data_IF_496644262793
#
_entry.id   IF_496644262793
#
_cell.length_a   1.000
_cell.length_b   1.000
_cell.length_c   1.000
_cell.angle_alpha   90.00
_cell.angle_beta   90.00
_cell.angle_gamma   90.00
#
_symmetry.space_group_name_H-M   'P 1'
#
loop_
_entity.id
_entity.type
_entity.pdbx_description
1 polymer ?
#
# COMPACT_ATOMS: atom_id res chain seq x y z
N UNK A 1 14.93 -3.41 -2.15
CA UNK A 1 14.71 -3.68 -0.54
C UNK A 1 13.63 -4.58 -0.45
N UNK A 2 12.58 -4.75 -1.55
CA UNK A 2 11.46 -5.48 -1.18
C UNK A 2 11.56 -6.26 -1.11
N UNK A 3 12.61 -7.70 -1.48
CA UNK A 3 12.28 -8.95 -1.40
C UNK A 3 13.00 -9.17 -0.07
N UNK A 4 13.59 -8.07 0.98
CA UNK A 4 14.31 -8.86 1.86
C UNK A 4 14.02 -9.45 3.05
N UNK A 5 14.38 -10.66 2.83
CA UNK A 5 13.72 -11.50 4.21
C UNK A 5 15.35 -12.16 5.40
N UNK A 6 14.92 -11.62 6.38
CA UNK A 6 16.50 -11.71 6.92
C UNK A 6 17.17 -13.84 7.40
N UNK A 7 17.73 -13.79 6.94
CA UNK A 7 18.14 -15.34 6.77
C UNK A 7 17.62 -16.25 6.21
N UNK A 8 17.04 -15.14 4.67
CA UNK A 8 16.28 -15.96 3.52
C UNK A 8 16.74 -15.66 2.22
N UNK A 9 16.76 -14.18 2.10
CA UNK A 9 17.09 -13.61 1.29
C UNK A 9 18.10 -12.01 2.10
N UNK A 10 19.04 -12.07 2.26
CA UNK A 10 19.64 -10.66 2.97
C UNK A 10 19.88 -9.68 1.54
N UNK A 11 19.72 -8.86 2.14
CA UNK A 11 19.60 -7.48 1.26
C UNK A 11 20.56 -6.14 1.91
N UNK A 12 21.49 -5.88 1.55
CA UNK A 12 22.42 -5.27 2.12
C UNK A 12 22.07 -3.54 2.55
N UNK A 13 22.49 -3.12 3.20
CA UNK A 13 22.59 -1.63 3.59
C UNK A 13 21.18 -1.35 2.89
N UNK A 14 20.19 -1.77 3.40
CA UNK A 14 18.45 -1.30 2.92
C UNK A 14 18.21 0.42 3.45
N UNK A 15 19.14 0.72 4.54
CA UNK A 15 18.72 2.18 4.82
C UNK A 15 19.58 3.45 3.87
N UNK A 16 20.63 2.35 2.86
CA UNK A 16 20.84 3.52 1.60
C UNK A 16 21.33 3.04 0.36
N UNK A 17 19.81 3.12 0.08
CA UNK A 17 19.39 2.31 -1.23
C UNK A 17 19.46 3.33 -2.34
N UNK A 18 19.84 3.39 -3.20
CA UNK A 18 19.99 4.39 -4.47
C UNK A 18 19.24 3.55 -5.36
N UNK A 19 18.62 4.65 -6.23
CA UNK A 19 18.05 3.92 -7.19
C UNK A 19 19.18 3.66 -8.30
N UNK A 20 18.77 2.53 -9.29
CA UNK A 20 19.64 2.07 -10.51
C UNK A 20 20.03 2.86 -11.61
N UNK A 21 21.03 3.21 -12.64
CA UNK A 21 21.25 4.09 -13.27
C UNK A 21 21.24 3.12 -14.55
N UNK A 22 20.02 3.90 -15.31
CA UNK A 22 20.07 2.99 -16.50
C UNK A 22 20.87 3.51 -17.84
N UNK A 23 21.41 2.72 -18.40
CA UNK A 23 22.17 3.38 -19.57
C UNK A 23 21.69 2.86 -21.08
N UNK A 24 21.51 3.62 -21.80
CA UNK A 24 21.10 3.55 -23.47
C UNK A 24 22.46 3.24 -24.04
N UNK A 25 22.49 1.95 -24.81
CA UNK A 25 23.64 2.19 -25.65
C UNK A 25 23.55 2.32 -26.79
N UNK A 26 24.48 2.53 -28.01
CA UNK A 26 24.46 3.32 -29.06
C UNK A 26 23.65 1.73 -30.06
N UNK A 27 24.26 0.65 -29.43
CA UNK A 27 23.64 -0.76 -30.23
C UNK A 27 22.14 -0.82 -29.79
N UNK A 28 21.35 0.10 -28.94
CA UNK A 28 19.93 -0.02 -28.44
C UNK A 28 19.72 -0.84 -27.58
N UNK A 29 21.06 -1.28 -26.17
CA UNK A 29 20.76 -1.90 -25.37
C UNK A 29 20.26 -0.78 -24.15
N UNK A 30 19.50 -1.45 -23.17
CA UNK A 30 19.17 -1.03 -22.16
C UNK A 30 19.87 -2.02 -20.82
N UNK A 31 20.48 -1.27 -20.56
CA UNK A 31 21.36 -1.86 -19.27
C UNK A 31 21.33 -0.98 -17.81
N UNK A 32 20.76 -1.81 -16.64
CA UNK A 32 20.92 -0.99 -15.40
C UNK A 32 21.97 -1.78 -14.67
N UNK A 33 22.31 -0.80 -13.86
CA UNK A 33 23.45 -1.02 -12.61
C UNK A 33 23.22 -0.31 -11.57
N UNK A 34 23.83 -0.56 -10.47
CA UNK A 34 24.26 0.15 -9.46
C UNK A 34 24.94 1.41 -9.29
N UNK A 35 24.11 2.36 -8.47
CA UNK A 35 25.21 3.46 -7.92
C UNK A 35 26.25 2.57 -7.01
N UNK A 36 27.49 2.79 -7.21
CA UNK A 36 28.21 2.76 -6.52
C UNK A 36 28.42 3.07 -4.68
N UNK A 37 28.88 2.31 -4.22
CA UNK A 37 28.61 2.79 -2.53
C UNK A 37 27.09 2.97 -2.13
N UNK A 38 26.33 2.27 -2.69
CA UNK A 38 24.56 1.97 -1.98
C UNK A 38 24.11 0.66 -1.60
N UNK A 39 23.39 0.27 -0.78
CA UNK A 39 23.23 -0.57 -0.85
C UNK A 39 22.14 -1.44 -1.78
N UNK A 40 21.19 -2.55 -1.22
CA UNK A 40 20.25 -3.03 -1.81
C UNK A 40 20.82 -3.65 -2.64
N UNK A 41 19.94 -4.45 -3.93
CA UNK A 41 20.70 -5.62 -4.64
C UNK A 41 19.59 -5.80 -6.06
N UNK A 42 20.52 -5.46 -7.35
CA UNK A 42 20.24 -5.17 -8.29
C UNK A 42 20.33 -6.62 -9.46
N UNK A 43 19.30 -7.21 -9.52
CA UNK A 43 18.97 -8.67 -9.72
C UNK A 43 18.16 -9.07 -10.67
N UNK A 44 17.85 -10.12 -11.71
CA UNK A 44 16.96 -10.16 -12.39
C UNK A 44 15.02 -10.19 -11.41
N UNK A 45 15.08 -10.39 -10.58
CA UNK A 45 13.70 -10.51 -9.76
C UNK A 45 13.46 -8.80 -9.59
N UNK A 46 14.42 -8.15 -8.60
CA UNK A 46 14.30 -6.53 -8.43
C UNK A 46 13.82 -6.21 -9.70
N UNK A 47 14.09 -6.49 -10.84
CA UNK A 47 14.23 -5.75 -12.00
C UNK A 47 12.73 -5.99 -12.09
N UNK A 48 12.42 -7.22 -12.45
CA UNK A 48 11.02 -7.89 -13.01
C UNK A 48 10.16 -7.22 -12.45
N UNK A 49 10.49 -7.28 -10.62
CA UNK A 49 9.48 -6.54 -9.81
C UNK A 49 9.16 -5.16 -10.20
N UNK A 50 9.64 -4.73 -10.26
CA UNK A 50 10.13 -3.05 -10.33
C UNK A 50 9.13 -2.67 -12.01
N UNK A 51 9.66 -3.66 -13.11
CA UNK A 51 9.32 -3.27 -14.22
C UNK A 51 7.69 -3.16 -14.40
N UNK A 52 7.19 -4.67 -13.71
CA UNK A 52 6.14 -4.87 -13.44
C UNK A 52 5.20 -4.31 -12.37
N UNK A 53 5.33 -3.86 -11.27
CA UNK A 53 4.88 -3.21 -10.14
C UNK A 53 3.73 -2.53 -10.37
N UNK A 54 2.68 -2.95 -10.08
CA UNK A 54 1.10 -2.22 -10.26
C UNK A 54 0.48 -2.17 -11.72
N UNK A 55 0.82 -3.51 -12.50
CA UNK A 55 0.97 -3.23 -13.82
C UNK A 55 -0.12 -4.26 -14.11
N UNK A 56 -1.62 -4.20 -14.24
CA UNK A 56 -2.64 -5.55 -14.17
C UNK A 56 -2.52 -6.15 -15.49
N UNK A 57 -2.11 -5.17 -17.01
CA UNK A 57 -1.72 -5.75 -18.47
C UNK A 57 -0.88 -5.62 -18.92
N UNK A 58 0.32 -6.42 -18.67
CA UNK A 58 1.68 -6.26 -18.87
C UNK A 58 1.61 -6.23 -20.69
N UNK A 59 0.64 -6.71 -21.46
CA UNK A 59 0.47 -6.43 -22.77
C UNK A 59 -0.31 -5.12 -23.46
N UNK A 60 -0.75 -4.06 -22.84
CA UNK A 60 -1.43 -3.18 -22.63
C UNK A 60 -1.61 -1.87 -22.03
N UNK A 61 -0.06 -1.66 -21.44
CA UNK A 61 0.49 -0.17 -20.48
C UNK A 61 -0.05 0.83 -21.40
N UNK A 62 -0.82 1.77 -21.18
CA UNK A 62 -1.10 3.03 -21.80
C UNK A 62 -0.35 3.96 -21.44
N UNK A 63 0.61 4.36 -22.23
CA UNK A 63 1.76 5.51 -22.03
C UNK A 63 0.84 6.86 -23.50
N UNK A 64 1.26 8.13 -23.24
CA UNK A 64 0.54 8.98 -23.96
C UNK A 64 1.12 8.68 -25.30
N UNK A 65 2.22 8.11 -25.77
CA UNK A 65 2.85 8.02 -26.90
C UNK A 65 2.37 6.61 -27.68
N UNK A 66 2.50 5.42 -26.64
CA UNK A 66 2.24 3.80 -27.41
C UNK A 66 0.79 3.07 -26.40
N UNK A 67 0.75 2.39 -26.82
CA UNK A 67 0.74 1.32 -26.09
C UNK A 67 1.83 0.36 -25.85
N UNK A 68 2.49 0.40 -24.67
CA UNK A 68 3.74 -0.46 -24.18
C UNK A 68 3.42 -1.75 -24.37
N UNK A 69 4.04 -2.95 -24.61
CA UNK A 69 3.65 -4.44 -24.64
C UNK A 69 4.90 -4.90 -23.76
N UNK A 70 4.78 -5.22 -22.04
CA UNK A 70 5.70 -5.79 -21.16
C UNK A 70 5.81 -7.44 -21.39
N UNK A 71 4.30 -8.07 -22.14
CA UNK A 71 4.90 -9.41 -22.12
C UNK A 71 5.61 -10.23 -22.67
N UNK A 72 6.48 -9.46 -23.38
CA UNK A 72 7.77 -10.64 -24.00
C UNK A 72 9.00 -10.31 -23.53
N UNK A 73 8.95 -9.11 -22.50
CA UNK A 73 10.17 -8.91 -21.64
C UNK A 73 11.02 -9.76 -20.70
N UNK A 74 12.52 -9.74 -21.31
CA UNK A 74 13.48 -10.64 -20.96
C UNK A 74 13.93 -9.69 -20.20
N UNK A 75 14.67 -10.38 -18.66
CA UNK A 75 15.32 -9.43 -17.70
C UNK A 75 16.67 -10.41 -17.87
N UNK A 76 18.13 -10.30 -17.87
CA UNK A 76 19.42 -10.86 -17.85
C UNK A 76 20.48 -10.46 -17.31
N UNK A 77 20.93 -11.45 -15.89
CA UNK A 77 21.61 -10.69 -15.65
C UNK A 77 23.35 -10.74 -16.49
N UNK A 78 23.96 -9.97 -16.03
CA UNK A 78 25.33 -9.68 -17.18
C UNK A 78 26.50 -9.80 -15.89
N UNK A 79 27.37 -10.52 -16.68
CA UNK A 79 29.11 -10.71 -15.61
C UNK A 79 29.09 -8.40 -15.11
N UNK A 80 30.03 -8.66 -13.85
CA UNK A 80 30.30 -7.71 -13.33
C UNK A 80 29.21 -6.47 -13.11
N UNK A 81 27.57 -7.03 -12.69
CA UNK A 81 26.56 -6.62 -11.53
C UNK A 81 25.73 -5.52 -12.82
N UNK A 82 25.69 -5.92 -14.13
CA UNK A 82 24.71 -5.43 -15.03
C UNK A 82 23.39 -6.32 -15.21
N UNK A 83 22.61 -5.63 -15.46
CA UNK A 83 20.89 -6.20 -15.65
C UNK A 83 21.04 -5.57 -16.87
N UNK A 84 20.52 -6.41 -18.06
CA UNK A 84 19.69 -5.79 -19.11
C UNK A 84 18.50 -6.31 -19.38
N UNK A 85 17.69 -5.34 -20.00
CA UNK A 85 16.20 -5.57 -20.10
C UNK A 85 16.06 -5.58 -21.48
N UNK A 86 15.04 -6.51 -22.20
CA UNK A 86 14.94 -6.75 -23.66
C UNK A 86 13.75 -7.15 -23.95
N UNK A 87 13.14 -7.01 -25.53
CA UNK A 87 11.48 -7.68 -25.85
C UNK A 87 10.55 -6.57 -25.27
N UNK A 88 10.91 -5.22 -25.18
CA UNK A 88 9.61 -4.54 -24.75
C UNK A 88 9.44 -4.34 -26.32
N UNK A 89 7.95 -4.24 -26.26
CA UNK A 89 7.21 -3.58 -28.18
C UNK A 89 6.25 -2.19 -27.70
N UNK A 90 5.76 -2.14 -28.78
CA UNK A 90 4.72 -0.68 -29.01
C UNK A 90 3.85 -1.37 -29.82
N UNK A 91 2.26 -1.02 -29.51
CA UNK A 91 1.30 -1.11 -29.88
C UNK A 91 0.42 0.88 -30.20
N UNK A 92 -0.31 1.04 -31.55
CA UNK A 92 -0.36 2.18 -31.73
C UNK A 92 -1.05 2.97 -30.59
N UNK A 93 -0.98 4.14 -29.69
CA UNK A 93 -1.54 5.14 -29.19
C UNK A 93 -3.37 4.42 -29.42
N UNK A 94 -3.94 4.97 -27.93
CA UNK A 94 -5.68 4.98 -28.61
C UNK A 94 -6.06 5.86 -28.92
N UNK A 95 -5.31 7.68 -29.09
CA UNK A 95 -5.75 8.66 -28.76
C UNK A 95 -6.79 9.56 -28.18
N UNK A 96 -6.64 8.67 -27.01
CA UNK A 96 -6.60 9.37 -25.24
C UNK A 96 -6.07 9.39 -24.28
N UNK A 97 -5.81 10.13 -23.70
CA UNK A 97 -4.95 10.15 -21.95
C UNK A 97 -6.28 9.94 -21.10
N UNK A 98 -5.15 8.93 -19.85
CA UNK A 98 -6.04 8.74 -18.70
C UNK A 98 -5.30 9.99 -17.72
N UNK A 99 -6.49 10.30 -17.61
CA UNK A 99 -6.56 11.42 -16.00
C UNK A 99 -6.77 10.68 -14.79
N UNK A 100 -6.16 11.25 -13.83
CA UNK A 100 -6.56 10.70 -12.88
C UNK A 100 -7.03 11.96 -11.79
N UNK A 101 -8.27 11.85 -11.57
CA UNK A 101 -9.25 12.63 -11.31
C UNK A 101 -9.34 12.57 -9.07
N UNK A 102 -8.85 12.94 -8.12
CA UNK A 102 -8.97 13.46 -6.80
C UNK A 102 -10.18 13.80 -6.30
N UNK A 103 -10.87 13.27 -5.73
CA UNK A 103 -11.95 13.58 -5.12
C UNK A 103 -12.39 13.05 -3.69
N UNK A 104 -12.99 13.97 -2.99
CA UNK A 104 -13.36 13.93 -1.77
C UNK A 104 -14.80 12.79 -1.34
N UNK A 105 -13.90 11.91 -0.33
CA UNK A 105 -15.07 10.61 -0.52
C UNK A 105 -15.08 10.19 0.97
N UNK A 106 -15.84 11.10 1.75
CA UNK A 106 -16.15 11.38 3.13
C UNK A 106 -15.12 11.12 3.82
N UNK A 107 -14.70 10.55 5.18
CA UNK A 107 -14.04 10.60 5.79
C UNK A 107 -14.15 9.22 7.01
N UNK A 108 -12.77 8.93 6.96
CA UNK A 108 -12.47 7.78 8.60
C UNK A 108 -12.27 7.98 8.93
N UNK A 109 -13.08 7.48 10.35
CA UNK A 109 -12.83 7.65 11.82
C UNK A 109 -12.15 6.49 12.25
N UNK A 110 -11.35 6.28 13.01
CA UNK A 110 -10.29 5.00 13.39
C UNK A 110 -10.04 5.12 15.17
N UNK A 111 -10.57 4.30 15.89
CA UNK A 111 -10.11 4.00 17.13
C UNK A 111 -9.15 3.19 17.66
N UNK A 112 -8.69 2.82 18.52
CA UNK A 112 -7.24 1.96 18.69
C UNK A 112 -7.57 2.08 20.44
N UNK A 113 -7.17 0.84 21.28
CA UNK A 113 -6.79 0.46 22.61
C UNK A 113 -6.08 -1.06 22.62
N UNK A 114 -5.07 -0.97 23.53
CA UNK A 114 -4.32 -1.93 23.59
C UNK A 114 -4.86 -2.87 25.27
N UNK A 115 -4.54 -4.17 25.03
CA UNK A 115 -4.71 -5.05 25.91
C UNK A 115 -3.46 -5.73 26.31
N UNK A 116 -3.08 -6.35 27.35
CA UNK A 116 -1.69 -6.72 28.01
C UNK A 116 -1.90 -7.89 28.98
N UNK A 117 -0.57 -8.48 28.77
CA UNK A 117 -0.74 -9.78 29.87
C UNK A 117 -2.06 -10.93 29.34
N UNK A 118 -1.84 -11.48 30.27
CA UNK A 118 -2.24 -13.01 30.25
C UNK A 118 -3.80 -12.82 29.28
N UNK A 119 -4.53 -13.78 28.22
CA UNK A 119 -5.43 -13.50 27.93
C UNK A 119 -6.04 -12.08 27.25
N UNK A 120 -4.83 -11.33 26.59
CA UNK A 120 -5.49 -9.90 26.22
C UNK A 120 -5.42 -10.19 25.12
N UNK A 121 -5.90 -11.47 24.18
CA UNK A 121 -6.44 -11.75 22.91
C UNK A 121 -7.82 -12.25 23.28
N UNK A 122 -7.88 -12.96 23.91
CA UNK A 122 -9.80 -12.72 24.76
C UNK A 122 -10.68 -11.54 25.21
N UNK A 123 -9.63 -10.63 25.84
CA UNK A 123 -10.22 -9.19 26.38
C UNK A 123 -10.27 -8.37 25.33
N UNK A 124 -9.61 -8.33 23.93
CA UNK A 124 -9.25 -7.96 22.73
C UNK A 124 -10.87 -8.35 21.52
N UNK A 125 -11.20 -9.87 21.54
CA UNK A 125 -12.19 -10.22 21.13
C UNK A 125 -13.65 -9.40 21.64
N UNK A 126 -13.45 -9.71 22.86
CA UNK A 126 -14.49 -9.15 24.36
C UNK A 126 -15.03 -7.84 23.45
N UNK A 127 -13.68 -6.39 23.82
CA UNK A 127 -13.79 -5.15 23.49
C UNK A 127 -14.16 -5.37 22.03
N UNK A 128 -13.53 -5.71 21.22
CA UNK A 128 -14.58 -5.83 19.22
C UNK A 128 -15.73 -5.77 19.34
N UNK A 129 -16.46 -7.31 19.94
CA UNK A 129 -17.64 -7.51 20.30
C UNK A 129 -18.28 -6.20 21.13
N UNK A 130 -18.13 -5.62 22.04
CA UNK A 130 -18.74 -4.73 22.72
C UNK A 130 -18.70 -3.25 21.91
N UNK A 131 -17.89 -2.99 21.20
CA UNK A 131 -17.99 -2.08 20.00
C UNK A 131 -18.67 -2.32 18.99
N UNK A 132 -18.90 -3.75 18.01
CA UNK A 132 -19.56 -3.88 16.94
C UNK A 132 -21.43 -3.59 17.90
N UNK A 133 -21.69 -3.92 19.00
CA UNK A 133 -22.61 -3.96 19.35
C UNK A 133 -23.42 -2.47 19.22
N UNK A 134 -22.34 -1.99 20.05
CA UNK A 134 -22.35 -0.09 20.48
C UNK A 134 -22.42 0.11 18.73
N UNK A 135 -21.61 0.32 17.82
CA UNK A 135 -22.23 0.37 16.72
C UNK A 135 -23.39 0.44 16.05
N UNK A 136 -24.15 -1.25 16.05
CA UNK A 136 -25.45 -0.97 15.77
C UNK A 136 -26.57 -0.42 16.53
N UNK A 137 -26.29 0.16 17.83
CA UNK A 137 -26.96 0.90 19.11
C UNK A 137 -27.23 1.74 18.04
N UNK A 138 -26.26 3.08 17.70
CA UNK A 138 -25.88 4.38 17.33
C UNK A 138 -26.87 4.49 16.24
N UNK A 139 -27.04 3.77 15.74
CA UNK A 139 -27.53 3.37 14.22
C UNK A 139 -27.10 4.88 13.29
N UNK A 140 -25.57 4.78 13.14
CA UNK A 140 -25.44 5.72 12.40
C UNK A 140 -24.77 5.03 10.82
N UNK A 141 -25.14 5.21 9.97
CA UNK A 141 -24.84 5.06 8.30
C UNK A 141 -23.28 5.06 8.15
N UNK A 142 -22.55 3.81 7.87
CA UNK A 142 -21.34 3.42 7.89
C UNK A 142 -21.17 3.04 6.87
N UNK A 143 -20.57 3.02 5.57
CA UNK A 143 -20.22 2.72 4.20
C UNK A 143 -19.56 1.61 4.41
N UNK A 144 -18.28 1.60 5.25
CA UNK A 144 -17.77 0.32 5.72
C UNK A 144 -17.09 0.30 7.54
N UNK A 145 -16.96 -0.43 7.79
CA UNK A 145 -16.36 -0.81 9.05
C UNK A 145 -15.49 -2.30 8.91
N UNK A 146 -14.35 -1.69 9.88
CA UNK A 146 -13.38 -3.06 9.81
C UNK A 146 -12.78 -2.94 11.41
N UNK A 147 -12.59 -3.85 11.80
CA UNK A 147 -12.14 -4.74 12.82
C UNK A 147 -10.98 -5.14 12.77
N UNK A 148 -10.10 -5.05 13.41
CA UNK A 148 -8.36 -6.08 13.44
C UNK A 148 -8.02 -5.97 14.28
N UNK A 149 -7.35 -6.86 15.14
CA UNK A 149 -6.51 -7.21 16.51
C UNK A 149 -5.03 -7.60 15.80
N UNK A 150 -4.50 -5.86 15.93
CA UNK A 150 -2.60 -6.35 15.68
C UNK A 150 -2.43 -7.05 16.26
N UNK A 151 -1.55 -7.69 15.80
CA UNK A 151 -0.74 -8.80 16.27
C UNK A 151 -1.34 -10.19 15.88
N UNK A 152 -2.42 -10.44 15.19
CA UNK A 152 -3.56 -11.52 15.44
C UNK A 152 -3.56 -11.39 13.89
N UNK A 153 -4.59 -10.53 13.28
CA UNK A 153 -5.62 -11.00 12.10
C UNK A 153 -5.45 -9.73 11.44
N UNK A 154 -4.59 -8.20 11.32
CA UNK A 154 -4.55 -7.27 10.81
C UNK A 154 -4.07 -7.03 8.93
N UNK A 155 -3.50 -8.36 9.36
CA UNK A 155 -2.74 -8.61 7.36
C UNK A 155 -3.73 -8.75 6.63
N UNK A 156 -3.93 -10.34 7.37
CA UNK A 156 -4.50 -11.39 6.15
C UNK A 156 -6.09 -11.86 6.88
N UNK A 157 -6.97 -11.29 7.68
CA UNK A 157 -7.79 -11.04 7.81
C UNK A 157 -8.03 -12.48 9.45
N UNK A 158 -9.14 -12.70 9.16
CA UNK A 158 -10.10 -14.22 10.01
C UNK A 158 -9.27 -15.43 9.23
N UNK A 159 -8.73 -15.40 7.98
CA UNK A 159 -8.03 -16.74 7.68
C UNK A 159 -6.64 -16.65 8.11
N UNK A 160 -5.82 -15.42 8.64
CA UNK A 160 -4.54 -15.91 9.07
C UNK A 160 -4.76 -16.83 10.65
N UNK A 161 -5.45 -16.53 11.01
CA UNK A 161 -5.68 -17.47 12.64
C UNK A 161 -6.65 -18.99 12.26
N UNK A 162 -6.43 -19.07 11.15
CA UNK A 162 -6.81 -20.56 10.93
C UNK A 162 -5.63 -21.01 10.32
N UNK A 163 -4.42 -20.42 10.01
CA UNK A 163 -2.97 -20.74 9.32
C UNK A 163 -2.33 -20.92 10.13
N UNK A 164 -2.13 -20.00 11.01
CA UNK A 164 -0.71 -19.66 11.90
C UNK A 164 -1.76 -19.18 13.13
N UNK A 165 -2.09 -20.20 14.11
CA UNK A 165 -2.53 -20.06 15.32
C UNK A 165 -1.78 -19.14 16.14
N UNK A 166 -2.46 -17.93 17.14
CA UNK A 166 -1.91 -17.35 17.43
C UNK A 166 -0.89 -17.51 18.65
N UNK A 167 0.59 -17.09 18.57
CA UNK A 167 1.44 -17.39 19.46
C UNK A 167 1.15 -16.64 20.92
N UNK A 168 1.22 -17.26 21.79
CA UNK A 168 0.91 -16.73 23.16
C UNK A 168 1.72 -15.13 23.38
N UNK A 169 1.08 -14.25 23.16
CA UNK A 169 1.23 -12.98 22.98
C UNK A 169 1.16 -12.37 24.15
N UNK A 170 1.76 -11.30 24.26
CA UNK A 170 2.04 -10.69 25.95
C UNK A 170 1.01 -9.81 25.49
N UNK A 171 1.07 -8.98 24.26
CA UNK A 171 0.15 -7.66 23.84
C UNK A 171 -0.63 -7.95 22.80
N UNK A 172 -1.71 -7.27 22.57
CA UNK A 172 -2.55 -6.56 21.48
C UNK A 172 -3.44 -5.76 21.59
N UNK A 173 -3.33 -5.11 20.38
CA UNK A 173 -3.73 -3.73 20.10
C UNK A 173 -5.57 -4.08 19.37
N UNK A 174 -6.30 -3.72 19.38
CA UNK A 174 -7.59 -3.25 18.71
C UNK A 174 -8.09 -2.38 18.02
N UNK A 175 -8.02 -2.56 17.08
CA UNK A 175 -8.25 -1.52 16.12
C UNK A 175 -9.55 -1.20 15.41
N UNK A 176 -10.57 -0.42 15.62
CA UNK A 176 -11.97 -0.14 14.77
C UNK A 176 -11.94 0.97 13.57
N UNK A 177 -12.06 0.44 12.74
CA UNK A 177 -12.36 1.85 11.86
C UNK A 177 -13.58 1.47 10.97
N UNK A 178 -14.21 3.04 11.11
CA UNK A 178 -15.59 3.04 10.22
C UNK A 178 -15.17 4.24 9.08
N UNK A 179 -16.03 3.93 8.15
CA UNK A 179 -16.07 5.10 6.38
C UNK A 179 -17.11 5.87 6.80
N UNK A 180 -17.47 6.81 7.10
CA UNK A 180 -18.98 7.87 7.18
C UNK A 180 -19.15 9.08 5.94
N UNK A 181 -19.93 9.52 5.11
CA UNK A 181 -19.89 10.74 4.54
C UNK A 181 -19.82 12.35 5.57
N UNK A 182 -20.56 12.11 7.00
CA UNK A 182 -20.02 12.87 7.68
C UNK A 182 -18.94 12.81 8.19
N UNK A 183 -18.17 13.95 8.66
CA UNK A 183 -16.80 13.81 9.90
C UNK A 183 -17.47 13.45 11.30
N UNK A 184 -18.37 14.16 11.89
CA UNK A 184 -19.25 13.93 13.06
C UNK A 184 -19.41 12.78 13.02
N UNK A 185 -20.01 11.99 11.96
CA UNK A 185 -20.40 10.54 12.36
C UNK A 185 -19.10 9.39 11.89
N UNK A 186 -17.74 9.79 11.68
CA UNK A 186 -16.77 9.28 11.91
C UNK A 186 -16.56 9.62 13.38
N UNK A 187 -15.90 10.70 13.54
CA UNK A 187 -15.33 10.80 15.06
C UNK A 187 -16.35 9.78 16.15
N UNK A 188 -17.30 9.66 16.01
CA UNK A 188 -18.06 8.59 17.08
C UNK A 188 -17.41 7.28 17.84
N UNK A 189 -16.56 6.82 16.77
CA UNK A 189 -15.55 5.25 17.07
C UNK A 189 -14.95 6.03 17.82
N UNK A 190 -14.01 7.11 17.73
CA UNK A 190 -13.21 7.52 19.13
C UNK A 190 -13.38 7.33 20.54
N UNK A 191 -14.93 8.35 20.16
CA UNK A 191 -15.76 7.97 21.97
C UNK A 191 -16.13 6.65 22.35
N UNK A 192 -16.36 6.25 21.17
CA UNK A 192 -16.61 4.75 21.50
C UNK A 192 -15.71 3.55 22.39
N UNK A 193 -14.37 3.49 21.58
CA UNK A 193 -12.96 3.23 21.89
C UNK A 193 -12.82 3.85 23.42
N UNK A 194 -12.96 5.04 23.67
CA UNK A 194 -12.43 6.10 24.57
C UNK A 194 -13.04 5.22 26.10
N UNK A 195 -14.81 5.05 25.79
CA UNK A 195 -15.45 4.32 26.70
C UNK A 195 -15.49 3.14 27.14
N UNK A 196 -14.18 2.03 26.36
CA UNK A 196 -13.75 0.79 27.10
C UNK A 196 -13.02 1.06 28.07
N UNK A 197 -12.28 2.41 28.69
CA UNK A 197 -11.35 2.52 29.83
C UNK A 197 -12.38 2.24 30.84
N UNK A 198 -13.38 2.67 30.98
CA UNK A 198 -14.87 2.44 31.90
C UNK A 198 -15.77 1.39 31.79
N UNK A 199 -16.38 1.11 30.50
CA UNK A 199 -17.02 0.32 30.13
C UNK A 199 -16.63 -0.84 29.20
N UNK A 200 -15.44 -1.36 28.96
CA UNK A 200 -15.26 -2.56 28.05
C UNK A 200 -14.56 -3.38 29.62
N UNK A 201 -13.44 -4.33 29.01
CA UNK A 201 -12.48 -5.86 29.50
C UNK A 201 -11.40 -4.99 30.78
N UNK A 202 -10.97 -5.32 31.58
CA UNK A 202 -10.07 -5.19 32.26
C UNK A 202 -8.75 -4.55 31.83
N UNK A 203 -7.81 -4.17 31.91
CA UNK A 203 -6.72 -3.44 31.57
C UNK A 203 -6.44 -3.36 30.24
N UNK A 204 -7.28 -2.40 29.90
CA UNK A 204 -7.05 -1.65 28.16
C UNK A 204 -6.73 -0.23 28.68
N UNK A 205 -5.67 -0.09 27.71
CA UNK A 205 -4.69 0.65 27.74
C UNK A 205 -4.59 1.74 26.23
N UNK A 206 -3.87 2.73 26.72
CA UNK A 206 -3.26 3.67 25.24
C UNK A 206 -4.26 3.59 24.18
N UNK A 207 -5.15 3.97 24.49
CA UNK A 207 -6.16 4.48 23.44
C UNK A 207 -5.50 5.73 22.40
N UNK A 208 -5.68 5.57 21.26
CA UNK A 208 -5.69 6.39 20.13
C UNK A 208 -7.24 6.70 19.00
N UNK A 209 -7.29 7.84 18.63
CA UNK A 209 -8.38 8.09 17.88
C UNK A 209 -7.83 9.28 16.56
N UNK A 210 -7.92 9.08 15.22
CA UNK A 210 -8.47 9.90 14.22
C UNK A 210 -9.13 9.77 13.37
N UNK A 211 -9.37 10.89 13.00
CA UNK A 211 -10.49 11.33 11.51
C UNK A 211 -9.70 12.23 10.73
N UNK A 212 -9.77 10.93 9.42
CA UNK A 212 -8.76 11.86 8.12
C UNK A 212 -10.44 11.87 7.08
N UNK A 213 -9.78 12.84 5.90
CA UNK A 213 -10.78 12.88 5.06
C UNK A 213 -10.52 12.30 4.17
N UNK A 214 -10.98 11.45 3.11
CA UNK A 214 -10.38 10.05 2.19
C UNK A 214 -10.74 11.12 1.16
N UNK A 215 -9.49 11.26 0.28
CA UNK A 215 -9.47 11.68 -1.18
C UNK A 215 -8.74 9.75 -1.84
N UNK A 216 -10.66 9.90 -2.59
CA UNK A 216 -10.38 8.82 -3.46
C UNK A 216 -9.81 9.20 -5.07
N UNK A 217 -9.70 8.28 -5.71
CA UNK A 217 -8.84 8.29 -6.85
C UNK A 217 -9.74 7.75 -8.22
N UNK A 218 -10.14 8.24 -8.58
CA UNK A 218 -11.12 7.74 -10.52
C UNK A 218 -9.76 7.97 -11.51
N UNK A 219 -9.86 6.55 -12.43
CA UNK A 219 -9.11 7.00 -13.35
C UNK A 219 -10.38 7.65 -14.76
N UNK A 220 -10.07 8.17 -15.81
CA UNK A 220 -10.85 8.78 -16.68
C UNK A 220 -9.99 8.97 -17.54
N UNK A 221 -10.31 8.57 -19.14
CA UNK A 221 -9.66 8.35 -20.28
C UNK A 221 -10.20 9.66 -21.09
N UNK A 222 -9.43 10.48 -21.67
CA UNK A 222 -10.19 11.74 -22.21
C UNK A 222 -9.40 11.65 -23.42
N UNK A 223 -10.11 12.12 -24.52
CA UNK A 223 -10.06 12.47 -26.18
C UNK A 223 -8.51 13.40 -25.79
N UNK A 224 -7.57 13.06 -26.65
CA UNK A 224 -6.10 13.60 -26.60
C UNK A 224 -5.95 14.73 -27.28
N UNK A 225 -6.71 15.77 -28.61
CA UNK A 225 -7.05 16.41 -28.75
C UNK A 225 -7.43 17.94 -27.60
N UNK A 226 -8.28 17.43 -26.49
CA UNK A 226 -8.47 18.39 -25.50
C UNK A 226 -7.43 18.59 -24.65
N UNK A 227 -6.12 18.26 -24.70
CA UNK A 227 -4.95 18.29 -24.05
C UNK A 227 -3.62 19.01 -24.68
N UNK A 228 -3.41 20.50 -24.80
CA UNK A 228 -2.31 21.25 -25.34
C UNK A 228 -1.20 21.04 -24.21
N UNK A 229 -0.39 20.01 -24.17
CA UNK A 229 1.35 20.21 -24.12
C UNK A 229 1.71 21.22 -23.87
N UNK A 230 2.27 22.29 -23.10
CA UNK A 230 3.64 23.47 -23.28
C UNK A 230 4.56 22.63 -22.54
N UNK A 231 6.02 22.66 -22.93
CA UNK A 231 7.18 22.74 -22.71
C UNK A 231 7.98 23.99 -22.25
N UNK A 232 8.05 24.16 -21.45
CA UNK A 232 9.22 24.99 -20.62
C UNK A 232 10.50 24.52 -20.72
N UNK A 233 11.38 25.09 -20.88
CA UNK A 233 13.16 25.06 -20.56
C UNK A 233 13.32 25.85 -19.67
N UNK A 234 13.62 25.13 -18.11
CA UNK A 234 14.45 26.03 -17.01
C UNK A 234 15.63 26.34 -17.47
N UNK A 235 16.18 27.61 -17.74
CA UNK A 235 18.11 27.86 -18.11
C UNK A 235 17.77 27.90 -15.98
N UNK A 236 18.96 26.93 -15.85
CA UNK A 236 20.06 26.81 -14.77
C UNK A 236 20.33 28.55 -14.50
N UNK A 237 20.46 28.64 -13.52
CA UNK A 237 21.27 29.60 -13.01
C UNK A 237 22.59 29.32 -13.09
#
# INVERSE_FOLDING_TARGET
GYFADPGVKDVPELWNLGFPILTFTEDERILLEKLPQTGGRLDRQTVTEQLLYEIQDPANYFTPDVIADFSQLSVEELSDGWVEVKGAAGKKRTGTLKVSVGYQDGYIGEGQISYGGRNCVARAKLAAEVIQKRLVLLNKHYSETRTDLIGVNSLYGAEQEKVFPAPQLSEVRLRVAVRAEKKEDAEVIGREIEALYVNGPAGGGGVRSSVESVLSIASVLIPEEDVHPTVCWERGE
#
